data_IF_741099001823
#
_entry.id   IF_741099001823
#
_cell.length_a   1.000
_cell.length_b   1.000
_cell.length_c   1.000
_cell.angle_alpha   90.00
_cell.angle_beta   90.00
_cell.angle_gamma   90.00
#
_symmetry.space_group_name_H-M   'P 1'
#
loop_
_entity.id
_entity.type
_entity.pdbx_description
1 polymer ?
#
# COMPACT_ATOMS: atom_id res chain seq x y z
N UNK A 1 -8.34 17.76 1.63
CA UNK A 1 -7.44 16.75 0.84
C UNK A 1 -8.26 15.68 0.69
N UNK A 2 -7.88 14.86 -0.55
CA UNK A 2 -8.11 12.96 -0.32
C UNK A 2 -7.60 12.28 0.61
N UNK A 3 -7.89 11.03 1.49
CA UNK A 3 -7.39 10.19 2.13
C UNK A 3 -7.63 8.50 1.68
N UNK A 4 -6.71 8.28 1.19
CA UNK A 4 -6.73 6.67 0.94
C UNK A 4 -5.98 6.02 1.56
N UNK A 5 -6.66 5.32 3.02
CA UNK A 5 -5.45 3.92 3.05
C UNK A 5 -5.56 2.48 2.54
N UNK A 6 -4.90 2.17 2.30
CA UNK A 6 -4.63 0.91 1.42
C UNK A 6 -4.04 -0.70 2.73
N UNK A 7 -3.23 0.46 3.72
CA UNK A 7 -2.58 -0.74 4.94
C UNK A 7 -3.69 -1.11 5.66
N UNK A 8 -3.96 -2.33 5.53
CA UNK A 8 -5.10 -2.83 6.96
C UNK A 8 -6.21 -2.39 6.34
N UNK A 9 -6.63 -1.76 7.36
CA UNK A 9 -8.30 -1.53 6.40
C UNK A 9 -8.46 -0.83 5.79
N UNK A 10 -9.44 -1.37 4.63
CA UNK A 10 -9.07 -0.01 3.42
C UNK A 10 -10.22 1.30 4.04
N UNK A 11 -9.91 2.31 2.89
CA UNK A 11 -10.54 3.79 3.20
C UNK A 11 -10.52 4.49 1.97
N UNK A 12 -11.43 5.21 2.27
CA UNK A 12 -10.75 6.21 1.09
C UNK A 12 -12.24 7.33 1.40
N UNK A 13 -11.80 8.86 1.49
CA UNK A 13 -12.50 9.44 1.53
C UNK A 13 -12.66 10.79 0.50
N UNK A 14 -13.16 11.48 0.15
CA UNK A 14 -13.62 12.83 -0.65
C UNK A 14 -12.69 13.66 -0.02
N UNK A 15 -12.31 15.10 -0.62
CA UNK A 15 -11.86 16.23 0.30
C UNK A 15 -12.37 17.27 1.39
N UNK A 16 -13.76 16.69 0.78
CA UNK A 16 -14.61 16.79 2.32
C UNK A 16 -14.82 15.91 3.50
N UNK A 17 -13.97 14.75 3.53
CA UNK A 17 -14.27 13.91 4.21
C UNK A 17 -15.01 12.54 4.54
N UNK A 18 -16.11 12.54 3.29
CA UNK A 18 -17.36 11.74 2.84
C UNK A 18 -16.72 10.25 2.32
N UNK A 19 -16.81 9.41 2.54
CA UNK A 19 -16.79 8.03 2.33
C UNK A 19 -17.01 7.89 0.87
N UNK A 20 -16.20 7.49 -0.10
CA UNK A 20 -16.45 7.43 -1.44
C UNK A 20 -16.77 6.11 -1.55
N UNK A 21 -18.10 5.53 -1.59
CA UNK A 21 -18.81 4.23 -1.82
C UNK A 21 -18.68 3.63 -3.11
N UNK A 22 -18.81 4.61 -4.15
CA UNK A 22 -19.33 4.29 -5.21
C UNK A 22 -17.43 3.52 -5.77
N UNK A 23 -16.57 4.21 -5.59
CA UNK A 23 -15.24 3.26 -5.78
C UNK A 23 -14.77 2.27 -4.70
N UNK A 24 -15.28 2.31 -3.38
CA UNK A 24 -15.36 0.97 -2.38
C UNK A 24 -16.39 -0.24 -2.74
N UNK A 25 -17.12 0.07 -3.13
CA UNK A 25 -18.14 -1.44 -4.10
C UNK A 25 -17.34 -1.82 -5.11
N UNK A 26 -16.40 -1.41 -6.17
CA UNK A 26 -16.20 -1.69 -7.47
C UNK A 26 -14.66 -2.63 -7.16
N UNK A 27 -15.05 -3.88 -7.12
CA UNK A 27 -13.12 -4.34 -7.39
C UNK A 27 -12.15 -3.45 -8.38
N UNK A 28 -12.49 -3.80 -9.15
CA UNK A 28 -11.57 -3.48 -10.09
C UNK A 28 -10.98 -1.87 -10.39
N UNK A 29 -12.07 -0.92 -9.79
CA UNK A 29 -11.73 0.65 -9.84
C UNK A 29 -11.22 0.78 -8.80
N UNK A 30 -11.06 -0.11 -8.25
CA UNK A 30 -10.63 0.46 -6.76
C UNK A 30 -9.27 -0.69 -6.62
N UNK A 31 -9.11 -1.66 -7.40
CA UNK A 31 -7.84 -1.84 -7.61
C UNK A 31 -7.04 -0.84 -8.54
N UNK A 32 -7.97 -0.52 -9.91
CA UNK A 32 -6.98 0.45 -10.83
C UNK A 32 -6.42 1.74 -9.72
N UNK A 33 -7.38 2.39 -8.92
CA UNK A 33 -7.02 3.51 -8.33
C UNK A 33 -5.56 3.25 -7.38
N UNK A 34 -5.90 1.81 -6.29
CA UNK A 34 -4.77 1.33 -5.59
C UNK A 34 -3.48 1.00 -6.05
N UNK A 35 -3.46 0.90 -7.34
CA UNK A 35 -2.10 0.17 -8.17
C UNK A 35 -1.85 1.67 -8.69
N UNK A 36 -2.30 2.34 -9.45
CA UNK A 36 -1.79 3.77 -9.94
C UNK A 36 -1.63 4.54 -8.93
N UNK A 37 -1.97 4.50 -7.23
CA UNK A 37 -1.83 4.94 -6.16
C UNK A 37 -0.19 4.48 -5.50
N UNK A 38 0.00 3.31 -5.82
CA UNK A 38 1.14 2.39 -4.68
C UNK A 38 2.36 1.98 -5.86
N UNK A 39 1.78 1.68 -7.09
CA UNK A 39 2.97 1.03 -7.98
C UNK A 39 3.90 2.14 -8.04
N UNK A 40 5.05 2.03 -7.26
CA UNK A 40 6.37 2.22 -7.39
C UNK A 40 7.22 1.29 -8.66
N UNK A 41 8.26 2.51 -9.18
CA UNK A 41 8.64 4.04 -8.74
C UNK A 41 7.80 5.04 -9.64
N UNK A 42 6.83 4.54 -10.60
CA UNK A 42 6.40 5.19 -11.77
C UNK A 42 5.11 6.05 -11.27
N UNK A 43 4.90 7.05 -11.64
CA UNK A 43 3.96 8.01 -11.29
C UNK A 43 3.17 7.62 -12.48
N UNK A 44 3.46 7.91 -13.37
CA UNK A 44 2.56 7.06 -14.46
C UNK A 44 2.71 6.19 -15.78
N UNK A 45 2.00 5.68 -15.89
CA UNK A 45 1.66 3.75 -16.19
C UNK A 45 0.76 4.54 -17.85
N UNK A 46 1.47 3.33 -18.69
CA UNK A 46 0.80 2.97 -20.28
C UNK A 46 -0.47 2.48 -19.79
N UNK A 47 -1.37 3.17 -21.06
CA UNK A 47 -2.55 2.79 -20.80
C UNK A 47 -2.55 0.99 -20.96
N UNK A 48 -1.88 0.69 -21.98
CA UNK A 48 -1.77 -0.72 -22.62
C UNK A 48 -1.60 -1.95 -21.74
N UNK A 49 -0.42 -1.15 -21.23
CA UNK A 49 -0.14 -1.71 -19.18
C UNK A 49 -1.29 -2.47 -18.52
N UNK A 50 -1.79 -1.07 -18.35
CA UNK A 50 -2.86 -1.53 -17.20
C UNK A 50 -4.64 -2.19 -18.01
N UNK A 51 -4.45 -2.18 -19.27
CA UNK A 51 -5.14 -3.10 -20.40
C UNK A 51 -5.20 -4.54 -19.94
N UNK A 52 -3.87 -4.81 -20.21
CA UNK A 52 -3.68 -6.47 -19.83
C UNK A 52 -3.56 -6.32 -18.36
N UNK A 53 -3.16 -5.72 -17.53
CA UNK A 53 -3.39 -5.50 -15.83
C UNK A 53 -4.53 -6.37 -15.30
N UNK A 54 -5.78 -5.09 -16.10
CA UNK A 54 -7.03 -5.53 -14.88
C UNK A 54 -8.08 -5.79 -16.05
N UNK A 55 -7.90 -5.74 -17.04
CA UNK A 55 -9.25 -6.45 -18.26
C UNK A 55 -8.56 -7.33 -19.04
N UNK A 56 -7.56 -8.52 -18.77
CA UNK A 56 -6.90 -9.46 -19.81
C UNK A 56 -7.96 -10.33 -20.54
N UNK A 57 -9.09 -10.82 -20.34
CA UNK A 57 -9.67 -11.21 -21.01
C UNK A 57 -11.25 -10.49 -21.98
N UNK A 58 -11.06 -9.42 -22.19
CA UNK A 58 -11.17 -8.43 -22.85
C UNK A 58 -10.66 -8.14 -24.29
N UNK A 59 -10.89 -7.79 -25.24
CA UNK A 59 -10.63 -7.71 -26.60
C UNK A 59 -10.15 -5.47 -26.39
N UNK A 60 -9.47 -5.72 -26.82
CA UNK A 60 -8.60 -4.19 -26.92
C UNK A 60 -9.96 -3.04 -26.92
N UNK A 61 -10.82 -3.25 -27.94
CA UNK A 61 -11.92 -2.17 -27.43
C UNK A 61 -12.70 -2.35 -26.41
N UNK A 62 -12.80 -3.17 -26.11
CA UNK A 62 -13.86 -3.53 -24.67
C UNK A 62 -13.02 -2.58 -23.49
N UNK A 63 -11.63 -3.20 -23.41
CA UNK A 63 -10.99 -2.97 -22.19
C UNK A 63 -10.50 -1.54 -22.34
N UNK A 64 -10.49 -0.99 -23.22
CA UNK A 64 -9.81 0.41 -23.38
C UNK A 64 -11.58 1.62 -22.97
N UNK A 65 -12.71 0.66 -23.38
CA UNK A 65 -13.64 1.23 -23.27
C UNK A 65 -13.88 1.00 -21.27
N UNK A 66 -13.95 -0.10 -20.64
CA UNK A 66 -13.80 -0.02 -19.70
C UNK A 66 -12.52 0.93 -18.71
N UNK A 67 -11.46 0.92 -19.21
CA UNK A 67 -10.64 2.20 -18.86
C UNK A 67 -10.86 3.20 -18.66
N UNK A 68 -11.15 3.65 -19.98
CA UNK A 68 -11.87 4.98 -20.17
C UNK A 68 -13.40 5.33 -18.96
N UNK A 69 -14.60 4.62 -18.62
CA UNK A 69 -15.33 4.38 -17.71
C UNK A 69 -14.59 3.82 -16.40
N UNK A 70 -13.71 3.71 -16.23
CA UNK A 70 -13.18 3.20 -14.38
C UNK A 70 -12.73 5.04 -14.55
N UNK A 71 -12.03 5.59 -15.15
CA UNK A 71 -10.92 6.67 -15.12
C UNK A 71 -12.17 7.90 -14.73
N UNK A 72 -13.00 7.39 -15.79
CA UNK A 72 -14.79 8.93 -15.48
C UNK A 72 -15.15 8.19 -14.47
N UNK A 73 -15.39 7.60 -13.91
CA UNK A 73 -15.96 7.52 -12.49
C UNK A 73 -15.09 7.66 -11.57
N UNK A 74 -13.99 7.83 -11.47
CA UNK A 74 -12.73 8.32 -10.49
C UNK A 74 -13.23 9.81 -10.58
N UNK A 75 -13.12 10.53 -11.53
CA UNK A 75 -12.84 11.86 -12.06
C UNK A 75 -14.11 12.07 -11.08
N UNK A 76 -15.43 12.11 -11.06
CA UNK A 76 -16.35 11.99 -10.87
C UNK A 76 -16.66 11.89 -9.39
N UNK A 77 -16.20 11.28 -8.73
CA UNK A 77 -15.94 10.62 -7.37
C UNK A 77 -15.18 11.34 -6.18
N UNK A 78 -13.50 11.69 -7.05
CA UNK A 78 -12.43 12.29 -6.24
C UNK A 78 -12.07 14.13 -6.87
N UNK A 79 -12.70 14.29 -8.14
CA UNK A 79 -12.55 15.39 -8.73
C UNK A 79 -12.07 15.33 -9.59
N UNK A 80 -11.84 15.59 -11.24
CA UNK A 80 -11.51 16.02 -12.46
C UNK A 80 -9.50 15.82 -12.61
N UNK A 81 -9.21 16.72 -11.45
CA UNK A 81 -7.46 16.67 -11.46
C UNK A 81 -7.35 15.73 -10.71
N UNK A 82 -8.15 14.70 -10.04
CA UNK A 82 -6.93 13.79 -9.76
C UNK A 82 -6.39 12.67 -10.80
N UNK A 83 -6.70 12.92 -11.97
CA UNK A 83 -5.95 12.00 -12.63
C UNK A 83 -5.43 12.64 -13.91
N UNK A 84 -4.30 12.42 -13.51
CA UNK A 84 -2.98 13.14 -14.57
C UNK A 84 -3.00 12.34 -16.11
N UNK A 85 -2.49 13.03 -17.14
CA UNK A 85 -2.46 12.27 -18.22
C UNK A 85 -1.32 12.66 -18.66
N UNK A 86 -0.31 11.99 -19.92
CA UNK A 86 0.67 12.45 -20.10
C UNK A 86 0.46 11.87 -21.78
N UNK A 87 -0.53 13.02 -22.79
CA UNK A 87 -0.39 12.53 -24.06
C UNK A 87 -2.22 11.56 -23.57
N UNK A 88 -2.15 10.68 -25.07
CA UNK A 88 -3.55 9.31 -25.00
C UNK A 88 -2.54 8.48 -24.33
N UNK A 89 -1.55 8.04 -24.13
CA UNK A 89 -0.46 6.81 -23.71
C UNK A 89 -0.74 6.58 -22.35
N UNK A 90 -0.63 7.72 -21.58
CA UNK A 90 -0.25 7.37 -20.10
C UNK A 90 -1.36 8.29 -19.16
N UNK A 91 -1.08 7.33 -17.95
CA UNK A 91 -2.16 8.08 -16.64
C UNK A 91 -1.83 7.58 -15.72
N UNK A 92 -2.26 8.59 -14.73
CA UNK A 92 -0.88 8.39 -12.84
C UNK A 92 -2.36 9.11 -12.43
N UNK A 93 -1.77 8.62 -10.62
CA UNK A 93 -2.91 9.83 -9.99
C UNK A 93 -1.96 10.77 -9.83
N UNK A 94 -2.43 12.48 -9.51
CA UNK A 94 -2.19 13.32 -8.49
C UNK A 94 -1.28 13.19 -7.17
N UNK A 95 -0.75 12.73 -6.81
CA UNK A 95 -0.58 12.71 -5.25
C UNK A 95 -0.56 13.92 -4.60
N UNK A 96 -0.41 15.16 -5.32
CA UNK A 96 -0.34 16.37 -4.23
C UNK A 96 -2.14 16.30 -3.67
N UNK A 97 -2.73 15.80 -4.37
CA UNK A 97 -4.16 15.71 -4.67
C UNK A 97 -4.91 14.48 -3.55
N UNK A 98 -3.74 13.63 -3.07
CA UNK A 98 -4.12 12.25 -2.58
C UNK A 98 -3.46 12.35 -1.61
N UNK A 99 -4.01 11.97 -0.41
CA UNK A 99 -2.71 11.63 0.41
C UNK A 99 -3.22 9.71 0.61
N UNK A 100 -2.15 9.04 0.42
CA UNK A 100 -1.98 7.30 0.81
C UNK A 100 -1.23 7.12 1.79
N UNK A 101 -1.60 6.13 2.32
CA UNK A 101 -0.52 5.60 3.75
C UNK A 101 0.60 4.70 2.88
N UNK A 102 0.37 4.27 1.92
CA UNK A 102 1.58 3.08 1.14
C UNK A 102 2.47 4.41 0.91
N UNK A 103 2.36 5.76 0.09
CA UNK A 103 3.16 6.50 -0.23
C UNK A 103 4.04 7.30 0.90
N UNK A 104 3.21 7.44 2.18
CA UNK A 104 3.40 7.97 3.02
C UNK A 104 4.55 6.72 3.76
N UNK A 105 3.93 6.04 3.66
CA UNK A 105 4.91 4.50 4.58
C UNK A 105 6.57 4.97 3.28
N UNK A 106 6.26 4.28 2.50
CA UNK A 106 7.27 4.50 1.87
C UNK A 106 8.43 5.67 2.08
N UNK A 107 7.56 6.81 2.20
CA UNK A 107 9.11 7.64 2.21
C UNK A 107 9.35 7.78 3.89
N UNK A 108 8.44 7.43 4.69
CA UNK A 108 8.64 7.25 5.96
C UNK A 108 9.76 6.51 5.79
N UNK A 109 9.75 5.01 5.31
CA UNK A 109 10.42 4.36 5.55
C UNK A 109 12.28 5.15 4.47
N UNK A 110 11.78 5.95 3.78
CA UNK A 110 13.11 6.45 2.95
C UNK A 110 13.76 7.19 3.42
N UNK A 111 13.12 7.63 4.43
CA UNK A 111 13.81 9.23 5.42
C UNK A 111 14.06 8.41 6.76
N UNK A 112 14.25 7.23 6.83
CA UNK A 112 14.52 6.43 7.92
C UNK A 112 13.74 6.95 9.16
N UNK A 113 12.43 7.51 9.07
CA UNK A 113 11.44 7.39 9.98
C UNK A 113 10.68 6.25 10.62
N UNK A 114 11.74 5.41 10.99
CA UNK A 114 10.97 3.87 11.49
C UNK A 114 9.77 4.13 12.37
N UNK A 115 9.75 4.84 13.09
CA UNK A 115 8.16 4.96 14.05
C UNK A 115 7.38 5.32 13.37
N UNK A 116 7.35 6.25 12.26
CA UNK A 116 6.33 6.65 11.84
C UNK A 116 6.10 5.68 10.47
N UNK A 117 6.82 4.94 9.83
CA UNK A 117 6.39 3.97 9.14
C UNK A 117 5.68 2.69 9.71
N UNK A 118 5.68 2.46 10.73
CA UNK A 118 5.34 1.72 11.47
C UNK A 118 3.98 2.08 12.39
N UNK A 119 3.79 3.31 12.41
CA UNK A 119 2.48 3.71 12.63
C UNK A 119 1.48 3.71 11.67
N UNK A 120 1.70 3.50 10.06
CA UNK A 120 1.23 3.90 8.83
C UNK A 120 1.17 2.24 8.73
N UNK A 121 1.80 1.27 9.07
CA UNK A 121 1.56 -0.38 8.53
C UNK A 121 1.21 -0.51 9.33
N UNK A 122 -0.60 -0.72 9.55
CA UNK A 122 -1.58 -1.32 10.15
C UNK A 122 -2.28 -2.53 9.22
N UNK A 123 -1.35 -2.94 8.66
CA UNK A 123 -1.78 -4.56 8.42
C UNK A 123 -1.48 -4.39 6.68
N UNK A 124 -1.48 -5.76 5.87
CA UNK A 124 -1.07 -5.67 4.49
C UNK A 124 -1.79 -5.26 3.93
N UNK A 125 -0.86 -4.60 2.55
CA UNK A 125 -1.63 -3.66 1.37
C UNK A 125 -3.03 -4.75 0.77
N UNK A 126 -4.31 -3.75 0.48
CA UNK A 126 -5.51 -4.32 0.52
C UNK A 126 -6.18 -5.70 0.89
N UNK A 127 -6.05 -5.58 2.28
CA UNK A 127 -6.12 -7.21 3.08
C UNK A 127 -7.53 -7.85 2.80
N UNK A 128 -7.39 -8.94 2.55
CA UNK A 128 -8.70 -9.79 2.16
C UNK A 128 -9.00 -9.48 0.35
N UNK A 129 -8.69 -8.66 -0.17
CA UNK A 129 -9.01 -8.18 -1.63
C UNK A 129 -8.13 -9.13 -2.39
N UNK A 130 -9.48 -9.14 -3.65
CA UNK A 130 -8.89 -10.35 -4.52
C UNK A 130 -9.37 -9.76 -5.63
N UNK A 131 -9.27 -9.26 -6.74
CA UNK A 131 -10.33 -10.00 -7.90
C UNK A 131 -10.32 -11.01 -9.24
N UNK A 132 -11.77 -11.26 -9.59
CA UNK A 132 -11.28 -12.77 -10.31
C UNK A 132 -10.75 -12.09 -11.66
N UNK A 133 -9.96 -12.94 -12.53
CA UNK A 133 -9.49 -13.16 -13.35
C UNK A 133 -8.28 -12.31 -13.89
N UNK A 134 -7.73 -11.48 -13.14
CA UNK A 134 -6.83 -10.96 -13.22
C UNK A 134 -5.69 -10.92 -12.55
N UNK A 135 -4.80 -12.53 -13.05
CA UNK A 135 -3.81 -12.77 -12.16
C UNK A 135 -2.85 -12.21 -12.41
N UNK A 136 -2.13 -11.02 -13.12
CA UNK A 136 -1.01 -10.20 -13.05
C UNK A 136 -1.12 -8.97 -12.29
N UNK A 137 -2.45 -8.80 -11.56
CA UNK A 137 -2.53 -8.03 -10.74
C UNK A 137 -2.41 -8.72 -9.54
N UNK A 138 -3.24 -9.61 -9.25
CA UNK A 138 -2.71 -10.23 -7.91
C UNK A 138 -1.38 -10.94 -7.67
N UNK A 139 -0.19 -11.09 -8.60
CA UNK A 139 1.11 -11.03 -8.53
C UNK A 139 1.59 -9.79 -8.48
N UNK A 140 1.29 -9.10 -8.72
CA UNK A 140 2.24 -7.39 -8.45
C UNK A 140 1.50 -7.47 -6.65
N UNK A 141 -0.01 -7.40 -6.58
CA UNK A 141 -0.44 -7.12 -4.89
C UNK A 141 0.56 -7.87 -4.32
N UNK A 142 0.50 -9.25 -4.26
CA UNK A 142 1.67 -10.16 -3.55
C UNK A 142 3.00 -9.87 -3.49
N UNK A 143 3.54 -9.12 -4.85
CA UNK A 143 5.01 -8.64 -4.47
C UNK A 143 5.27 -7.66 -3.87
N UNK A 144 3.83 -6.70 -3.68
CA UNK A 144 4.01 -5.12 -3.15
C UNK A 144 3.69 -5.91 -1.50
N UNK A 145 2.67 -6.52 -1.18
CA UNK A 145 2.46 -6.90 -0.05
C UNK A 145 4.03 -7.28 0.73
N UNK A 146 4.65 -8.42 0.27
CA UNK A 146 6.08 -9.22 0.67
C UNK A 146 6.95 -8.00 0.65
N UNK A 147 7.13 -6.82 -0.34
CA UNK A 147 8.05 -5.63 -0.16
C UNK A 147 7.80 -4.89 1.13
N UNK A 148 6.37 -4.41 1.53
CA UNK A 148 6.01 -3.67 2.39
C UNK A 148 5.81 -4.18 3.67
N UNK A 149 5.72 -5.55 4.01
CA UNK A 149 6.12 -6.53 5.02
C UNK A 149 7.85 -6.38 5.69
N UNK A 150 8.25 -6.78 4.60
CA UNK A 150 9.84 -6.54 4.55
C UNK A 150 10.26 -5.61 4.83
N UNK A 151 9.50 -4.07 4.86
CA UNK A 151 9.97 -2.82 5.09
C UNK A 151 9.79 -2.57 6.19
N UNK A 152 8.67 -2.91 6.30
CA UNK A 152 7.95 -2.57 8.04
C UNK A 152 8.51 -3.57 8.99
N UNK A 153 8.99 -4.82 9.11
CA UNK A 153 9.59 -6.00 9.44
C UNK A 153 11.64 -5.49 10.09
N UNK A 154 11.89 -4.45 8.79
CA UNK A 154 13.16 -3.93 9.09
C UNK A 154 12.96 -2.70 9.66
N UNK A 155 12.22 -1.65 9.64
CA UNK A 155 12.02 -0.97 11.04
C UNK A 155 11.34 -0.98 11.83
N UNK A 156 10.67 -1.87 12.08
CA UNK A 156 10.54 -2.81 13.39
C UNK A 156 12.07 -3.27 14.29
N UNK A 157 12.87 -3.55 13.51
CA UNK A 157 14.40 -4.16 13.86
C UNK A 157 15.09 -2.55 14.35
N UNK A 158 15.25 -1.82 13.39
CA UNK A 158 16.04 -0.44 13.08
C UNK A 158 15.40 -0.02 14.85
N UNK A 159 14.35 0.08 15.46
CA UNK A 159 13.55 0.51 16.52
C UNK A 159 14.23 -0.35 17.77
N UNK A 160 14.02 -1.69 17.64
CA UNK A 160 14.38 -2.86 18.88
C UNK A 160 16.02 -1.66 18.78
N UNK A 161 17.06 -1.93 17.67
CA UNK A 161 18.13 -1.76 17.98
C UNK A 161 18.70 -0.38 19.04
N UNK A 162 18.03 0.32 18.81
CA UNK A 162 17.56 1.95 19.10
C UNK A 162 17.02 1.79 20.64
N UNK A 163 15.98 1.06 20.92
CA UNK A 163 15.64 1.18 21.94
C UNK A 163 16.66 0.16 23.26
N UNK A 164 17.44 -0.72 22.41
CA UNK A 164 19.06 -1.53 23.31
C UNK A 164 19.54 -0.44 23.70
N UNK A 165 20.01 -0.04 22.63
CA UNK A 165 21.53 1.48 22.80
C UNK A 165 20.98 2.46 23.71
N UNK A 166 19.70 2.51 23.58
CA UNK A 166 19.25 4.19 25.19
C UNK A 166 18.67 3.17 26.31
N UNK A 167 18.98 1.62 26.32
CA UNK A 167 18.58 1.12 27.44
C UNK A 167 16.96 1.07 28.02
N UNK A 168 16.52 1.24 27.14
CA UNK A 168 14.88 1.04 27.14
C UNK A 168 14.50 -0.34 26.74
N UNK A 169 14.57 -0.85 27.56
CA UNK A 169 14.31 -2.43 27.63
C UNK A 169 12.56 -2.94 27.15
N UNK A 170 11.70 -2.25 27.63
CA UNK A 170 10.19 -1.91 27.50
C UNK A 170 10.12 -1.90 25.90
N UNK A 171 10.32 -1.33 25.86
CA UNK A 171 10.20 -0.34 23.85
C UNK A 171 11.21 -1.58 23.59
N UNK A 172 12.39 -2.10 23.74
CA UNK A 172 13.47 -2.98 22.89
C UNK A 172 12.30 -4.13 23.01
N UNK A 173 11.24 -4.73 23.69
CA UNK A 173 10.71 -6.09 23.73
C UNK A 173 9.74 -6.03 23.10
N UNK A 174 8.91 -4.56 23.23
CA UNK A 174 7.78 -3.85 21.83
C UNK A 174 8.57 -4.48 20.64
N UNK A 175 9.20 -3.79 20.26
CA UNK A 175 9.74 -3.95 19.07
C UNK A 175 10.17 -5.31 18.50
N UNK A 176 11.07 -5.95 19.39
CA UNK A 176 10.55 -7.25 19.37
C UNK A 176 9.87 -8.00 18.95
N UNK A 177 8.58 -8.42 19.69
CA UNK A 177 7.09 -8.37 19.11
C UNK A 177 6.98 -8.47 17.91
N UNK A 178 7.29 -7.00 17.61
CA UNK A 178 6.25 -6.45 16.45
C UNK A 178 7.28 -7.07 15.22
N UNK A 179 8.23 -6.65 14.99
CA UNK A 179 9.28 -7.37 14.31
C UNK A 179 9.21 -9.01 14.27
N UNK A 180 8.72 -9.63 15.15
CA UNK A 180 9.09 -11.05 15.06
C UNK A 180 7.43 -11.47 14.73
N UNK A 181 6.42 -10.52 14.45
CA UNK A 181 4.93 -10.48 13.80
C UNK A 181 4.93 -10.48 12.55
N UNK A 182 5.94 -9.49 12.24
CA UNK A 182 5.77 -9.27 10.64
C UNK A 182 7.02 -10.28 9.63
N UNK A 183 7.64 -10.89 10.49
CA UNK A 183 8.82 -11.98 10.31
C UNK A 183 8.83 -12.71 10.70
N UNK A 184 7.53 -13.94 10.84
CA UNK A 184 7.11 -15.07 11.50
C UNK A 184 8.57 -16.19 11.55
N UNK A 185 9.17 -16.04 9.97
CA UNK A 185 9.78 -16.99 9.84
C UNK A 185 11.63 -16.48 10.03
N UNK A 186 12.17 -15.26 10.36
CA UNK A 186 12.97 -15.35 10.68
C UNK A 186 13.21 -15.83 12.53
N UNK A 187 13.90 -16.78 12.34
CA UNK A 187 14.41 -17.69 13.76
C UNK A 187 15.42 -16.73 14.03
N UNK A 188 16.43 -16.14 13.92
CA UNK A 188 17.25 -15.24 14.44
C UNK A 188 16.37 -14.25 15.38
N UNK A 189 15.53 -13.57 15.04
CA UNK A 189 14.19 -12.55 15.71
C UNK A 189 13.40 -13.56 16.76
N UNK A 190 12.85 -14.80 16.50
CA UNK A 190 12.27 -15.49 17.58
C UNK A 190 12.93 -15.56 18.49
N UNK A 191 14.30 -16.36 18.37
CA UNK A 191 15.62 -16.52 19.09
C UNK A 191 16.06 -15.49 20.35
N UNK A 192 16.00 -14.09 19.68
CA UNK A 192 16.43 -12.69 20.59
C UNK A 192 15.13 -12.62 20.87
N UNK A 193 13.53 -12.54 20.91
CA UNK A 193 12.30 -12.74 21.42
C UNK A 193 12.64 -13.21 22.68
N UNK A 194 13.02 -14.22 22.56
CA UNK A 194 13.14 -15.37 23.71
C UNK A 194 14.59 -14.81 24.65
N UNK A 195 15.25 -14.50 24.39
CA UNK A 195 16.35 -14.24 25.28
C UNK A 195 15.60 -12.91 25.71
N UNK A 196 15.22 -12.27 25.29
CA UNK A 196 14.77 -10.91 25.93
C UNK A 196 14.04 -10.99 27.09
N UNK A 197 12.79 -11.75 26.41
CA UNK A 197 11.82 -12.45 27.79
C UNK A 197 12.21 -12.80 28.57
N UNK A 198 13.48 -13.60 28.70
CA UNK A 198 13.97 -14.72 29.65
C UNK A 198 14.81 -13.74 30.86
N UNK A 199 15.01 -12.01 30.20
CA UNK A 199 16.04 -11.37 31.48
C UNK A 199 15.01 -10.86 31.61
N UNK A 200 13.92 -10.57 31.88
CA UNK A 200 12.76 -9.74 33.02
C UNK A 200 12.02 -10.45 33.48
N UNK A 201 11.82 -12.24 33.82
CA UNK A 201 11.49 -12.59 34.68
C UNK A 201 12.46 -12.98 35.94
#
# INVERSE_FOLDING_TARGET
MIEFRLLGALHLTDAEGREVQSLLTRPRRLALLAYLAAATPKRLHRRDSLLALFWPELDQEHARAALRQALHVVREALGADVIVTRGDEEVGLDLERIWCDVVAFDWAVTAGQSREALELYRGNLLEGFFIPDAGDFERWLEGERARLVKAAARSARELLEQSKAEGDVTAAVEWARRAAQLAPHDEELQRRLIKIGRAHV
#
